data_IF_367225582729
#
_entry.id   IF_367225582729
#
_cell.length_a   1.000
_cell.length_b   1.000
_cell.length_c   1.000
_cell.angle_alpha   90.00
_cell.angle_beta   90.00
_cell.angle_gamma   90.00
#
_symmetry.space_group_name_H-M   'P 1'
#
loop_
_entity.id
_entity.type
_entity.pdbx_description
1 polymer ?
#
# COMPACT_ATOMS: atom_id res chain seq x y z
N UNK A 1 -51.35 -9.60 -10.18
CA UNK A 1 -49.74 -8.77 -9.83
C UNK A 1 -49.53 -9.09 -8.38
N UNK A 2 -48.10 -9.77 -8.88
CA UNK A 2 -47.68 -10.60 -7.95
C UNK A 2 -46.39 -9.88 -6.82
N UNK A 3 -46.10 -8.83 -6.00
CA UNK A 3 -45.00 -8.19 -5.92
C UNK A 3 -44.05 -9.19 -5.12
N UNK A 4 -42.88 -9.41 -5.88
CA UNK A 4 -41.54 -10.43 -5.27
C UNK A 4 -41.18 -10.41 -3.80
N UNK A 5 -41.47 -11.46 -2.83
CA UNK A 5 -41.44 -10.70 -1.25
C UNK A 5 -39.63 -11.18 -1.48
N UNK A 6 -39.14 -11.50 -2.01
CA UNK A 6 -37.70 -12.10 -1.97
C UNK A 6 -36.76 -10.55 -2.07
N UNK A 7 -37.35 -9.30 -2.53
CA UNK A 7 -36.58 -8.26 -2.37
C UNK A 7 -36.26 -7.37 -0.95
N UNK A 8 -37.52 -7.69 -0.38
CA UNK A 8 -37.73 -6.95 1.43
C UNK A 8 -36.37 -7.83 2.22
N UNK A 9 -36.81 -9.12 1.92
CA UNK A 9 -35.51 -9.99 2.86
C UNK A 9 -33.82 -9.73 2.64
N UNK A 10 -33.40 -9.40 1.77
CA UNK A 10 -32.57 -8.80 1.57
C UNK A 10 -31.85 -7.20 2.08
N UNK A 11 -32.43 -6.92 2.11
CA UNK A 11 -32.54 -5.05 2.73
C UNK A 11 -33.00 -5.15 4.21
N UNK A 12 -33.86 -5.82 4.80
CA UNK A 12 -33.76 -6.10 6.36
C UNK A 12 -32.47 -7.27 6.78
N UNK A 13 -31.96 -7.36 6.07
CA UNK A 13 -30.69 -8.72 7.13
C UNK A 13 -29.54 -7.43 6.60
N UNK A 14 -28.95 -6.73 5.73
CA UNK A 14 -28.17 -5.43 5.35
C UNK A 14 -28.13 -4.40 6.36
N UNK A 15 -29.63 -3.94 7.27
CA UNK A 15 -29.87 -2.92 8.42
C UNK A 15 -29.58 -3.95 9.73
N UNK A 16 -29.69 -4.90 9.77
CA UNK A 16 -29.54 -5.93 11.43
C UNK A 16 -28.15 -6.11 11.54
N UNK A 17 -27.32 -6.01 10.42
CA UNK A 17 -25.59 -6.33 10.28
C UNK A 17 -24.91 -4.97 11.01
N UNK A 18 -26.09 -3.68 10.22
CA UNK A 18 -24.82 -2.52 10.38
C UNK A 18 -25.13 -2.16 11.59
N UNK A 19 -26.08 -2.63 12.31
CA UNK A 19 -26.75 -2.16 13.76
C UNK A 19 -25.89 -3.06 14.71
N UNK A 20 -25.45 -4.38 14.44
CA UNK A 20 -24.92 -5.68 15.44
C UNK A 20 -23.27 -4.63 15.37
N UNK A 21 -22.32 -4.40 14.73
CA UNK A 21 -21.06 -4.08 14.52
C UNK A 21 -20.94 -2.41 15.70
N UNK A 22 -21.97 -1.74 15.74
CA UNK A 22 -22.02 -0.82 16.60
C UNK A 22 -22.44 -1.36 18.36
N UNK A 23 -22.92 -2.38 18.19
CA UNK A 23 -23.19 -2.89 19.22
C UNK A 23 -21.99 -3.90 20.11
N UNK A 24 -21.73 -4.45 19.29
CA UNK A 24 -19.93 -4.92 19.74
C UNK A 24 -18.99 -4.36 19.90
N UNK A 25 -18.50 -2.85 20.21
CA UNK A 25 -17.33 -1.95 20.45
C UNK A 25 -18.00 -1.50 21.74
N UNK A 26 -19.11 -1.51 22.55
CA UNK A 26 -19.44 -1.29 23.74
C UNK A 26 -19.53 -2.38 24.82
N UNK A 27 -18.69 -3.34 24.55
CA UNK A 27 -19.16 -4.63 26.02
C UNK A 27 -18.24 -5.05 26.53
N UNK A 28 -16.95 -4.59 26.34
CA UNK A 28 -15.42 -5.49 26.86
C UNK A 28 -14.64 -4.13 27.68
N UNK A 29 -15.18 -3.64 28.53
CA UNK A 29 -14.35 -2.79 29.73
C UNK A 29 -15.32 -2.70 31.03
N UNK A 30 -15.08 -3.60 32.05
CA UNK A 30 -15.30 -3.60 32.96
C UNK A 30 -14.14 -3.89 33.79
N UNK A 31 -13.48 -2.92 34.38
CA UNK A 31 -12.80 -3.06 35.19
C UNK A 31 -12.22 -1.53 36.05
N UNK A 32 -12.30 -1.72 37.19
CA UNK A 32 -12.95 -0.08 37.53
C UNK A 32 -11.89 0.46 38.09
N UNK A 33 -11.93 1.64 37.81
CA UNK A 33 -11.33 3.05 38.74
C UNK A 33 -12.24 4.19 38.27
N UNK A 34 -13.07 4.45 39.37
CA UNK A 34 -13.70 5.65 39.63
C UNK A 34 -12.45 6.84 39.89
N UNK A 35 -12.65 7.70 39.03
CA UNK A 35 -12.08 8.77 38.50
C UNK A 35 -13.41 9.79 37.59
N UNK A 36 -14.01 10.61 38.00
CA UNK A 36 -15.05 11.33 37.94
C UNK A 36 -14.15 12.23 36.59
N UNK A 37 -14.35 11.28 35.49
CA UNK A 37 -14.43 12.24 34.22
C UNK A 37 -15.78 13.27 33.46
N UNK A 38 -15.73 14.51 34.19
CA UNK A 38 -16.93 15.36 33.58
C UNK A 38 -16.68 14.99 32.05
N UNK A 39 -17.62 14.82 31.14
CA UNK A 39 -18.13 14.76 30.55
C UNK A 39 -17.80 15.81 29.47
N UNK A 40 -16.50 15.89 28.74
CA UNK A 40 -16.38 17.12 27.75
C UNK A 40 -16.85 16.53 26.68
N UNK A 41 -18.13 17.39 26.60
CA UNK A 41 -18.91 17.64 25.57
C UNK A 41 -18.26 18.25 25.02
N UNK A 42 -17.81 17.83 23.36
CA UNK A 42 -17.33 18.74 22.18
C UNK A 42 -18.18 20.20 22.27
N UNK A 43 -17.55 20.96 22.60
CA UNK A 43 -18.41 22.41 22.59
C UNK A 43 -17.85 22.37 20.98
N UNK A 44 -19.50 22.21 20.08
CA UNK A 44 -19.22 22.87 19.40
C UNK A 44 -19.10 24.58 19.25
N UNK A 45 -18.03 25.15 19.58
CA UNK A 45 -17.74 26.42 18.84
C UNK A 45 -18.77 26.91 17.66
N UNK A 46 -19.71 28.12 17.63
CA UNK A 46 -20.41 28.25 16.98
C UNK A 46 -19.20 28.63 15.33
N UNK A 47 -18.83 27.97 14.89
CA UNK A 47 -18.16 28.12 13.45
C UNK A 47 -18.71 29.80 12.75
N UNK A 48 -17.39 30.71 13.40
CA UNK A 48 -17.48 31.72 12.85
C UNK A 48 -17.06 31.82 11.44
N UNK A 49 -18.03 31.97 10.65
CA UNK A 49 -17.65 32.27 8.60
C UNK A 49 -16.90 32.58 8.52
N UNK A 50 -15.88 32.39 8.25
CA UNK A 50 -14.89 33.35 8.08
C UNK A 50 -15.03 33.62 6.42
N UNK A 51 -14.82 35.25 6.38
CA UNK A 51 -15.04 36.00 4.97
C UNK A 51 -14.18 35.31 4.25
N UNK A 52 -14.66 34.87 2.88
CA UNK A 52 -13.43 34.79 1.81
C UNK A 52 -12.68 35.90 1.68
N UNK A 53 -12.07 36.17 1.17
CA UNK A 53 -10.66 37.33 0.86
C UNK A 53 -10.47 37.08 -0.74
N UNK A 54 -11.33 38.24 -1.61
CA UNK A 54 -10.95 38.05 -3.06
C UNK A 54 -10.22 39.32 -3.51
N UNK A 55 -9.34 38.69 -4.45
CA UNK A 55 -8.69 40.40 -5.44
C UNK A 55 -9.12 39.32 -6.60
N UNK A 56 -8.50 40.31 -7.79
CA UNK A 56 -8.06 40.25 -8.71
C UNK A 56 -8.32 41.59 -9.63
N UNK A 57 -7.38 41.57 -10.83
CA UNK A 57 -6.66 42.91 -11.52
C UNK A 57 -8.17 43.71 -11.73
N UNK A 58 -9.26 43.40 -12.01
CA UNK A 58 -10.34 44.17 -12.54
C UNK A 58 -11.40 43.60 -11.76
N UNK A 59 -12.55 44.53 -11.60
CA UNK A 59 -13.72 44.04 -10.95
C UNK A 59 -15.06 44.55 -11.82
N UNK A 60 -16.10 43.68 -12.31
CA UNK A 60 -17.41 44.22 -12.76
C UNK A 60 -18.84 43.91 -11.94
N UNK A 61 -19.48 44.81 -11.19
CA UNK A 61 -20.59 44.55 -10.97
C UNK A 61 -21.91 44.53 -12.35
N UNK A 62 -22.36 43.33 -11.91
CA UNK A 62 -23.76 43.23 -13.01
C UNK A 62 -24.94 43.06 -11.72
N UNK A 63 -26.27 43.90 -12.37
CA UNK A 63 -26.94 43.81 -11.56
C UNK A 63 -28.12 43.19 -12.60
N UNK A 64 -28.89 42.22 -11.74
CA UNK A 64 -30.32 41.62 -12.44
C UNK A 64 -31.58 42.04 -11.89
N UNK A 65 -31.37 43.36 -11.05
CA UNK A 65 -32.40 43.23 -10.02
C UNK A 65 -32.40 42.36 -8.48
N UNK A 66 -33.15 41.12 -9.04
CA UNK A 66 -32.97 40.44 -7.84
C UNK A 66 -31.64 39.89 -7.19
N UNK A 67 -30.53 39.91 -8.05
CA UNK A 67 -29.56 39.24 -7.82
C UNK A 67 -28.06 40.06 -8.18
N UNK A 68 -27.13 40.78 -7.66
CA UNK A 68 -26.00 41.15 -8.22
C UNK A 68 -24.82 39.94 -8.34
N UNK A 69 -24.22 39.89 -9.47
CA UNK A 69 -22.79 39.23 -9.50
C UNK A 69 -21.79 40.51 -9.75
N UNK A 70 -20.66 39.57 -9.38
CA UNK A 70 -18.93 40.05 -9.34
C UNK A 70 -18.29 38.98 -10.25
N UNK A 71 -18.23 40.16 -11.85
CA UNK A 71 -17.03 39.54 -12.38
C UNK A 71 -15.58 39.82 -12.27
N UNK A 72 -14.67 39.02 -12.16
CA UNK A 72 -13.84 39.16 -11.53
C UNK A 72 -12.71 38.72 -12.14
N UNK A 73 -11.44 39.93 -13.44
CA UNK A 73 -11.08 39.53 -13.97
C UNK A 73 -9.52 39.26 -13.96
N UNK A 74 -8.45 38.99 -14.48
CA UNK A 74 -7.39 38.84 -14.28
C UNK A 74 -6.81 38.30 -13.05
N UNK A 75 -6.06 37.55 -12.76
CA UNK A 75 -5.18 37.21 -11.79
C UNK A 75 -5.61 37.02 -10.19
N UNK A 76 -7.55 35.80 -10.93
CA UNK A 76 -8.05 35.95 -9.62
C UNK A 76 -7.23 35.12 -8.22
N UNK A 77 -7.38 35.56 -6.93
CA UNK A 77 -7.30 34.91 -5.87
C UNK A 77 -8.28 34.82 -4.75
N UNK A 78 -8.74 33.81 -4.27
CA UNK A 78 -9.44 33.96 -3.21
C UNK A 78 -8.52 33.35 -2.16
N UNK A 79 -9.04 33.64 -0.79
CA UNK A 79 -8.24 32.91 0.35
C UNK A 79 -9.84 33.09 1.37
N UNK A 80 -9.71 31.29 1.32
CA UNK A 80 -10.72 30.86 2.99
C UNK A 80 -9.59 29.55 3.06
N UNK A 81 -10.05 29.50 4.97
CA UNK A 81 -9.61 28.51 6.05
C UNK A 81 -8.62 27.90 5.43
N UNK A 82 -7.46 29.15 4.92
CA UNK A 82 -6.25 28.06 4.92
C UNK A 82 -6.00 27.99 3.12
N UNK A 83 -6.89 27.73 2.51
CA UNK A 83 -6.90 27.55 1.36
C UNK A 83 -6.67 28.67 0.27
N UNK A 84 -6.59 28.66 -0.48
CA UNK A 84 -5.82 29.57 -1.81
C UNK A 84 -6.09 29.18 -3.04
N UNK A 85 -7.66 29.65 -3.48
CA UNK A 85 -7.91 29.24 -4.97
C UNK A 85 -7.11 30.21 -6.12
N UNK A 86 -6.43 29.91 -6.83
CA UNK A 86 -6.15 30.96 -8.36
C UNK A 86 -7.03 30.45 -9.70
N UNK A 87 -6.76 31.38 -10.47
CA UNK A 87 -8.01 31.26 -11.63
C UNK A 87 -7.84 32.59 -12.39
N UNK A 88 -7.82 32.25 -14.11
CA UNK A 88 -7.52 33.45 -14.75
C UNK A 88 -8.59 34.29 -14.70
N UNK A 89 -10.11 34.30 -14.12
CA UNK A 89 -11.09 34.90 -13.85
C UNK A 89 -11.93 34.48 -12.95
N UNK A 90 -13.17 34.89 -12.08
CA UNK A 90 -14.61 34.21 -11.70
C UNK A 90 -15.50 35.06 -11.65
N UNK A 91 -16.51 34.61 -11.60
CA UNK A 91 -17.67 35.18 -11.05
C UNK A 91 -18.19 34.65 -9.71
N UNK A 92 -18.56 35.99 -9.19
CA UNK A 92 -19.30 35.62 -7.45
C UNK A 92 -20.34 35.79 -7.63
N UNK A 93 -21.12 35.31 -6.76
CA UNK A 93 -22.53 35.46 -6.16
C UNK A 93 -22.89 36.06 -4.66
N UNK A 94 -23.75 36.42 -5.06
CA UNK A 94 -24.15 37.25 -3.98
C UNK A 94 -23.97 36.85 -2.40
N UNK A 95 -24.15 35.41 -2.24
CA UNK A 95 -23.75 34.58 -0.92
C UNK A 95 -22.19 34.65 -0.84
N UNK A 96 -21.51 34.97 -0.84
CA UNK A 96 -20.18 34.67 -1.60
C UNK A 96 -19.05 33.46 -2.39
N UNK A 97 -20.22 32.35 -2.67
CA UNK A 97 -20.08 31.18 -3.84
C UNK A 97 -19.52 31.62 -5.10
N UNK A 98 -18.63 31.04 -5.44
CA UNK A 98 -17.67 32.11 -6.91
C UNK A 98 -17.65 30.69 -8.03
N UNK A 99 -17.42 30.77 -8.89
CA UNK A 99 -17.12 29.87 -9.84
C UNK A 99 -15.50 30.28 -10.83
N UNK A 100 -14.90 29.51 -10.72
CA UNK A 100 -13.63 30.00 -11.41
C UNK A 100 -13.27 29.35 -12.89
N UNK A 101 -12.30 29.95 -13.66
CA UNK A 101 -12.20 30.00 -15.18
C UNK A 101 -11.05 30.32 -15.31
N UNK A 102 -11.15 29.32 -15.88
CA UNK A 102 -8.92 29.03 -16.64
C UNK A 102 -8.12 29.27 -15.64
N UNK A 103 -6.84 27.83 -15.93
CA UNK A 103 -5.32 27.53 -14.66
C UNK A 103 -5.86 27.85 -13.36
N UNK A 104 -6.89 26.84 -13.55
CA UNK A 104 -7.39 26.90 -11.55
C UNK A 104 -6.45 26.39 -10.78
N UNK A 105 -6.15 26.57 -9.90
CA UNK A 105 -5.02 25.97 -8.68
C UNK A 105 -6.13 25.77 -7.99
N UNK A 106 -5.68 25.03 -7.06
CA UNK A 106 -6.26 24.91 -5.15
C UNK A 106 -5.00 24.87 -4.58
N UNK A 107 -4.43 25.69 -3.39
CA UNK A 107 -3.19 25.20 -2.92
C UNK A 107 -4.12 25.35 -0.97
N UNK A 108 -3.77 24.07 -0.25
CA UNK A 108 -3.68 23.79 0.46
C UNK A 108 -3.04 22.79 1.53
N UNK A 109 -1.99 23.57 2.11
CA UNK A 109 -0.63 22.70 3.01
C UNK A 109 0.37 22.60 1.76
N UNK A 110 0.66 21.66 1.60
CA UNK A 110 1.54 20.90 1.02
C UNK A 110 0.71 20.27 -0.78
N UNK A 111 -0.21 20.08 -0.58
CA UNK A 111 -1.25 19.89 -1.33
C UNK A 111 -1.65 20.73 -2.75
N UNK A 112 -1.89 20.70 -3.97
CA UNK A 112 -2.00 21.46 -5.19
C UNK A 112 -3.00 20.53 -5.66
N UNK A 113 -4.04 21.49 -5.92
CA UNK A 113 -5.51 20.55 -7.35
C UNK A 113 -5.18 21.37 -8.41
N UNK A 114 -5.14 20.96 -9.73
CA UNK A 114 -5.60 21.59 -11.00
C UNK A 114 -6.62 21.33 -11.44
N UNK A 115 -7.29 22.07 -12.06
CA UNK A 115 -7.87 22.19 -13.04
C UNK A 115 -8.37 23.32 -14.27
N UNK A 116 -9.24 23.40 -14.94
CA UNK A 116 -9.46 23.99 -16.07
C UNK A 116 -10.83 24.55 -15.10
N UNK A 117 -11.80 24.70 -14.69
CA UNK A 117 -12.85 25.07 -14.00
C UNK A 117 -13.23 24.94 -12.41
N UNK A 118 -13.88 25.90 -11.42
CA UNK A 118 -13.84 25.23 -10.06
C UNK A 118 -15.02 25.84 -9.41
N UNK A 119 -16.13 25.31 -9.01
CA UNK A 119 -16.89 25.76 -8.26
C UNK A 119 -17.12 25.98 -6.72
N UNK A 120 -17.28 26.93 -5.73
CA UNK A 120 -16.75 26.74 -5.00
C UNK A 120 -17.92 27.44 -3.92
N UNK A 121 -18.05 26.47 -3.04
CA UNK A 121 -19.55 26.64 -2.09
C UNK A 121 -19.12 27.18 -0.66
N UNK A 122 -18.92 28.09 -0.35
CA UNK A 122 -18.74 28.74 1.40
C UNK A 122 -19.70 28.37 2.06
N UNK A 123 -20.81 28.03 1.67
CA UNK A 123 -21.76 27.06 2.84
C UNK A 123 -20.99 25.55 3.37
N UNK A 124 -20.90 24.73 2.46
CA UNK A 124 -20.12 24.37 2.31
C UNK A 124 -18.63 23.76 2.74
N UNK A 125 -17.77 24.62 2.89
CA UNK A 125 -16.80 24.76 2.35
C UNK A 125 -15.86 24.31 1.07
N UNK A 126 -16.22 24.03 0.52
CA UNK A 126 -16.47 22.99 -0.87
C UNK A 126 -16.15 23.52 -2.01
N UNK A 127 -14.82 23.05 -2.87
CA UNK A 127 -14.42 23.24 -3.66
C UNK A 127 -14.93 22.21 -5.25
N UNK A 128 -15.47 22.34 -5.67
CA UNK A 128 -15.44 21.02 -7.05
C UNK A 128 -14.95 22.03 -8.31
N UNK A 129 -14.24 20.91 -9.19
CA UNK A 129 -12.91 21.04 -9.53
C UNK A 129 -13.40 20.06 -11.10
N UNK A 130 -13.34 20.87 -11.78
CA UNK A 130 -13.76 20.44 -13.34
C UNK A 130 -12.66 20.47 -14.63
N UNK A 131 -12.39 19.51 -15.22
CA UNK A 131 -11.19 19.12 -16.49
C UNK A 131 -11.61 18.14 -17.04
N UNK A 132 -10.94 17.78 -18.05
CA UNK A 132 -10.50 16.49 -18.90
C UNK A 132 -10.01 15.62 -18.11
N UNK A 133 -8.86 16.10 -17.03
CA UNK A 133 -7.93 15.43 -16.11
C UNK A 133 -7.76 16.03 -14.73
N UNK A 134 -8.36 15.79 -13.42
CA UNK A 134 -7.67 16.80 -12.31
C UNK A 134 -6.76 16.32 -12.25
N UNK A 135 -5.53 17.29 -11.93
CA UNK A 135 -4.58 16.73 -10.94
C UNK A 135 -3.83 17.45 -9.66
N UNK A 136 -3.35 16.14 -9.00
CA UNK A 136 -3.62 16.36 -7.60
C UNK A 136 -1.84 16.17 -7.29
N UNK A 137 -1.34 16.97 -6.51
CA UNK A 137 -0.19 17.03 -5.92
C UNK A 137 0.60 17.26 -4.99
N UNK A 138 1.04 16.38 -4.09
CA UNK A 138 1.31 16.16 -2.60
C UNK A 138 2.77 15.66 -2.63
N UNK A 139 4.22 16.67 -2.52
CA UNK A 139 5.47 16.03 -2.19
C UNK A 139 5.71 15.41 -3.56
N UNK A 140 6.21 13.93 -3.56
CA UNK A 140 6.50 13.23 -4.47
C UNK A 140 5.07 12.22 -5.36
N UNK A 141 4.30 12.66 -4.21
CA UNK A 141 2.88 11.89 -4.93
C UNK A 141 2.23 12.76 -6.24
N UNK A 142 1.60 12.25 -7.27
CA UNK A 142 0.86 12.75 -8.33
C UNK A 142 -0.66 12.04 -8.49
N UNK A 143 -2.19 12.35 -8.12
CA UNK A 143 -3.11 11.68 -8.72
C UNK A 143 -3.64 12.25 -9.57
N UNK A 144 -4.09 11.21 -10.15
CA UNK A 144 -5.34 11.66 -11.69
C UNK A 144 -6.69 11.28 -11.32
N UNK A 145 -7.80 11.95 -11.27
CA UNK A 145 -9.19 11.49 -11.48
C UNK A 145 -9.79 12.62 -12.65
N UNK A 146 -11.29 12.22 -13.12
CA UNK A 146 -12.21 12.62 -13.68
C UNK A 146 -13.18 13.63 -12.84
N UNK A 147 -13.41 13.58 -11.69
CA UNK A 147 -14.03 14.06 -11.20
C UNK A 147 -13.07 13.99 -9.50
N UNK A 148 -13.21 15.51 -9.22
CA UNK A 148 -12.87 15.85 -7.60
C UNK A 148 -13.62 17.15 -6.70
N UNK A 149 -13.90 16.79 -5.91
CA UNK A 149 -14.75 18.01 -4.94
C UNK A 149 -13.48 17.85 -3.44
N UNK A 150 -13.25 19.05 -3.09
CA UNK A 150 -12.42 18.98 -2.41
C UNK A 150 -13.09 20.54 -0.74
N UNK A 151 -12.67 19.45 0.11
CA UNK A 151 -13.17 20.28 1.65
C UNK A 151 -12.34 20.91 1.89
N UNK A 152 -12.19 22.26 2.02
CA UNK A 152 -11.36 23.16 2.80
C UNK A 152 -10.77 23.57 3.66
N UNK A 153 -12.06 23.23 4.99
CA UNK A 153 -12.19 22.94 6.23
C UNK A 153 -11.61 21.66 6.85
N UNK A 154 -11.95 20.78 6.17
CA UNK A 154 -11.97 19.16 7.07
C UNK A 154 -10.48 18.84 6.23
N UNK A 155 -9.92 19.39 4.92
CA UNK A 155 -8.89 18.98 4.26
C UNK A 155 -8.86 17.66 3.49
N UNK A 156 -10.23 17.53 2.94
CA UNK A 156 -10.22 16.37 1.98
C UNK A 156 -10.25 16.52 0.83
N UNK A 157 -9.93 15.68 -0.09
CA UNK A 157 -10.23 15.85 -1.55
C UNK A 157 -10.83 14.31 -1.86
N UNK A 158 -12.35 14.49 -2.39
CA UNK A 158 -12.99 12.97 -2.61
C UNK A 158 -13.13 13.09 -4.41
N UNK A 159 -12.38 11.89 -4.93
CA UNK A 159 -12.30 11.22 -6.36
C UNK A 159 -13.23 10.24 -6.64
N UNK A 160 -14.14 10.08 -7.82
CA UNK A 160 -14.72 9.24 -7.96
C UNK A 160 -14.53 9.25 -9.89
N UNK A 161 -15.25 7.84 -10.53
CA UNK A 161 -15.11 7.61 -11.95
C UNK A 161 -13.38 7.47 -12.57
N UNK A 162 -13.11 7.27 -11.35
CA UNK A 162 -11.67 6.59 -11.35
C UNK A 162 -10.37 7.82 -10.55
N UNK A 163 -9.46 6.89 -9.98
CA UNK A 163 -8.51 7.77 -9.28
C UNK A 163 -6.93 7.01 -9.77
N UNK A 164 -6.28 7.62 -10.20
CA UNK A 164 -4.72 6.70 -10.54
C UNK A 164 -3.76 7.71 -9.90
N UNK A 165 -2.98 6.69 -8.89
CA UNK A 165 -1.90 8.15 -8.41
C UNK A 165 -0.51 7.10 -8.49
N UNK A 166 0.06 8.24 -8.97
CA UNK A 166 1.66 7.97 -8.82
C UNK A 166 2.47 7.70 -7.80
N UNK A 167 3.39 7.43 -6.47
CA UNK A 167 4.24 7.82 -5.66
C UNK A 167 5.76 7.05 -5.95
N UNK A 168 6.51 7.88 -6.34
CA UNK A 168 8.05 7.45 -6.78
C UNK A 168 7.27 6.29 -8.01
N UNK A 169 8.11 4.76 -7.66
CA UNK A 169 7.71 3.76 -8.39
C UNK A 169 5.93 2.94 -8.32
N UNK A 170 5.80 3.55 -7.06
CA UNK A 170 4.44 2.80 -7.09
C UNK A 170 3.41 3.12 -7.60
N UNK A 171 2.44 2.51 -8.60
CA UNK A 171 1.13 2.83 -9.00
C UNK A 171 -0.09 2.44 -8.38
N UNK A 172 -1.49 3.10 -8.19
CA UNK A 172 -2.01 2.55 -7.58
C UNK A 172 -3.36 3.36 -8.07
N UNK A 173 -4.49 2.50 -8.70
CA UNK A 173 -5.71 2.26 -9.34
C UNK A 173 -6.79 2.60 -8.53
N UNK A 174 -7.81 3.17 -8.34
CA UNK A 174 -8.85 2.80 -7.93
C UNK A 174 -10.28 3.64 -8.45
N UNK A 175 -11.70 3.14 -8.22
CA UNK A 175 -12.69 3.60 -8.75
C UNK A 175 -13.08 4.83 -7.97
N UNK A 176 -12.83 5.10 -6.85
CA UNK A 176 -12.87 6.11 -5.77
C UNK A 176 -12.19 5.89 -4.59
N UNK A 177 -12.30 7.06 -4.13
CA UNK A 177 -11.16 6.99 -2.83
C UNK A 177 -11.18 8.83 -2.78
N UNK A 178 -10.43 8.68 -1.34
CA UNK A 178 -10.57 10.31 -0.20
C UNK A 178 -9.29 10.23 -0.23
N UNK A 179 -8.47 11.64 -0.37
CA UNK A 179 -6.90 11.86 -0.32
C UNK A 179 -7.59 13.29 1.39
N UNK A 180 -6.38 12.59 2.18
CA UNK A 180 -6.24 13.33 3.91
C UNK A 180 -4.91 14.15 3.58
N UNK A 181 -5.19 15.57 3.07
CA UNK A 181 -3.91 16.29 2.67
C UNK A 181 -3.05 16.45 4.19
N UNK A 182 -3.89 16.82 5.23
CA UNK A 182 -3.08 16.94 6.56
C UNK A 182 -2.42 15.17 7.15
N UNK A 183 -2.73 14.60 6.66
CA UNK A 183 -1.97 13.08 7.31
C UNK A 183 -1.52 12.60 5.94
N UNK A 184 -1.16 12.96 5.04
CA UNK A 184 -1.01 12.19 3.75
C UNK A 184 -1.41 10.87 3.33
N UNK A 185 -2.79 10.58 3.50
CA UNK A 185 -3.57 9.24 3.87
C UNK A 185 -4.30 9.22 2.50
N UNK A 186 -4.21 8.56 1.44
CA UNK A 186 -4.55 8.06 0.59
C UNK A 186 -5.50 6.87 0.72
N UNK A 187 -7.37 7.01 0.71
CA UNK A 187 -8.24 5.83 0.77
C UNK A 187 -8.64 5.63 -0.39
N UNK A 188 -8.14 4.67 -0.87
CA UNK A 188 -8.55 4.15 -2.08
C UNK A 188 -9.43 2.87 -1.76
N UNK A 189 -10.51 3.35 -2.87
CA UNK A 189 -11.90 2.07 -2.23
C UNK A 189 -12.45 1.71 -3.80
N UNK A 190 -12.78 0.57 -4.00
CA UNK A 190 -13.31 -0.34 -5.36
C UNK A 190 -12.49 -0.58 -6.46
N UNK A 191 -12.21 -1.78 -6.48
CA UNK A 191 -11.22 -2.40 -7.94
C UNK A 191 -10.00 -1.80 -7.63
N UNK A 192 -9.49 -1.92 -6.12
CA UNK A 192 -8.24 -1.49 -6.03
C UNK A 192 -6.92 -2.37 -6.56
N UNK A 193 -6.09 -1.17 -7.21
CA UNK A 193 -5.23 -2.32 -7.82
C UNK A 193 -3.86 -1.30 -7.62
N UNK A 194 -2.83 -2.16 -6.97
CA UNK A 194 -1.30 -1.31 -6.58
C UNK A 194 -0.38 -2.25 -7.08
N UNK A 195 0.56 -1.28 -7.86
CA UNK A 195 1.69 -2.24 -8.47
C UNK A 195 3.41 -1.04 -8.41
N UNK A 196 4.11 -2.35 -8.67
CA UNK A 196 5.48 -1.63 -9.18
C UNK A 196 6.44 -2.37 -9.95
N UNK A 197 7.63 -2.34 -9.28
CA UNK A 197 8.40 -3.59 -10.39
C UNK A 197 8.93 -4.53 -9.94
N UNK A 198 8.00 -4.48 -8.49
CA UNK A 198 8.37 -5.76 -7.78
C UNK A 198 7.21 -6.76 -7.15
N UNK A 199 5.73 -6.30 -7.11
CA UNK A 199 5.07 -6.51 -6.71
C UNK A 199 3.46 -5.84 -7.68
N UNK A 200 2.57 -6.84 -7.13
CA UNK A 200 1.14 -6.46 -7.64
C UNK A 200 0.31 -7.43 -6.70
N UNK A 201 -0.76 -6.12 -6.41
CA UNK A 201 -1.65 -6.28 -5.46
C UNK A 201 -3.08 -5.74 -5.96
N UNK A 202 -3.76 -6.56 -5.80
CA UNK A 202 -5.53 -6.23 -6.02
C UNK A 202 -6.19 -6.53 -4.74
N UNK A 203 -7.29 -5.72 -4.10
CA UNK A 203 -8.37 -5.64 -3.38
C UNK A 203 -9.27 -4.55 -3.36
N UNK A 204 -10.04 -4.25 -2.44
CA UNK A 204 -11.75 -3.96 -2.31
C UNK A 204 -11.30 -2.56 -1.68
N UNK A 205 -10.55 -2.50 -0.99
CA UNK A 205 -9.92 -1.08 -0.68
C UNK A 205 -8.27 -0.88 0.35
N UNK A 206 -7.66 -0.11 0.33
CA UNK A 206 -6.37 0.18 0.99
C UNK A 206 -6.45 1.66 1.27
N UNK A 207 -5.62 1.76 3.12
CA UNK A 207 -5.36 3.14 3.13
C UNK A 207 -4.04 2.64 2.60
N UNK A 208 -3.69 3.99 2.15
CA UNK A 208 -1.86 4.20 1.48
C UNK A 208 -1.79 5.61 2.19
N UNK A 209 -0.55 5.58 2.69
CA UNK A 209 0.26 6.59 3.47
C UNK A 209 1.53 7.41 2.00
N UNK A 210 0.75 8.30 1.27
CA UNK A 210 2.32 8.65 0.12
C UNK A 210 3.78 9.43 0.75
N UNK A 211 3.67 9.51 2.25
CA UNK A 211 4.69 10.16 2.77
C UNK A 211 5.96 9.22 3.25
N UNK A 212 4.97 8.09 3.86
CA UNK A 212 6.08 6.93 4.96
C UNK A 212 5.71 5.75 4.06
N UNK A 213 5.07 5.50 2.94
CA UNK A 213 5.18 4.21 2.32
C UNK A 213 4.53 3.20 2.82
N UNK A 214 3.44 3.59 4.17
CA UNK A 214 2.50 2.91 4.51
C UNK A 214 1.40 2.09 3.93
N UNK A 215 1.25 0.75 3.84
CA UNK A 215 -0.46 0.16 3.35
C UNK A 215 -0.59 -0.32 4.61
N UNK A 216 -2.46 -0.05 4.53
CA UNK A 216 -3.34 -0.95 5.02
C UNK A 216 -4.39 -1.36 4.34
N UNK A 217 -4.19 -3.16 4.39
CA UNK A 217 -5.42 -3.37 2.93
C UNK A 217 -6.18 -4.15 3.78
N UNK A 218 -7.62 -4.02 3.05
CA UNK A 218 -8.57 -4.83 3.80
C UNK A 218 -9.27 -5.80 2.68
N UNK A 219 -10.40 -6.60 3.13
CA UNK A 219 -11.00 -7.85 2.14
C UNK A 219 -10.14 -8.00 1.40
N UNK A 220 -10.26 -9.37 1.00
CA UNK A 220 -9.93 -9.87 -0.20
C UNK A 220 -8.56 -9.80 -1.15
N UNK A 221 -7.65 -9.42 -0.30
CA UNK A 221 -6.39 -8.78 -1.22
C UNK A 221 -5.53 -9.78 -1.06
N UNK A 222 -5.09 -9.61 -2.64
CA UNK A 222 -4.05 -10.83 -3.37
C UNK A 222 -2.89 -9.69 -3.79
N UNK A 223 -1.44 -10.51 -3.58
CA UNK A 223 0.08 -9.85 -3.64
C UNK A 223 0.25 -11.07 -4.63
N UNK A 224 1.43 -10.38 -5.49
CA UNK A 224 2.02 -11.24 -6.26
C UNK A 224 3.38 -10.84 -6.43
N UNK A 225 4.49 -11.29 -5.91
CA UNK A 225 5.91 -11.00 -6.47
C UNK A 225 6.53 -10.87 -7.95
N UNK A 226 8.02 -10.63 -8.24
CA UNK A 226 8.28 -10.91 -9.36
C UNK A 226 8.82 -12.15 -9.53
N UNK A 227 8.84 -13.04 -8.52
CA UNK A 227 9.27 -14.91 -9.13
C UNK A 227 8.03 -15.13 -8.59
N UNK A 228 6.97 -14.79 -8.72
CA UNK A 228 5.09 -14.85 -8.72
C UNK A 228 5.23 -16.30 -7.69
N UNK A 229 5.23 -15.81 -6.46
CA UNK A 229 5.10 -16.00 -5.45
C UNK A 229 3.91 -15.37 -5.11
N UNK A 230 2.75 -15.94 -4.67
CA UNK A 230 1.54 -15.16 -4.15
C UNK A 230 0.74 -15.36 -2.97
N UNK A 231 -0.07 -14.22 -2.10
CA UNK A 231 -0.10 -14.24 -0.92
C UNK A 231 -1.26 -13.39 -1.04
N UNK A 232 -2.34 -13.92 -0.03
CA UNK A 232 -3.76 -13.63 -0.01
C UNK A 232 -4.19 -13.33 1.49
N UNK A 233 -4.94 -12.34 1.59
CA UNK A 233 -5.11 -12.29 3.07
C UNK A 233 -6.68 -11.28 3.26
N UNK A 234 -7.55 -11.18 4.22
CA UNK A 234 -8.36 -10.42 4.52
C UNK A 234 -7.89 -9.02 4.88
N UNK A 235 -7.44 -9.35 5.84
CA UNK A 235 -6.51 -7.73 6.28
C UNK A 235 -5.29 -8.10 6.46
N UNK A 236 -4.60 -6.52 6.58
CA UNK A 236 -3.45 -6.60 7.15
C UNK A 236 -2.53 -5.42 6.65
N UNK A 237 -1.36 -5.30 7.08
CA UNK A 237 -0.33 -4.58 7.01
C UNK A 237 1.05 -3.84 6.18
N UNK A 238 1.15 -3.35 5.23
CA UNK A 238 3.00 -3.82 4.71
C UNK A 238 3.74 -2.33 5.18
N UNK A 239 4.88 -1.91 6.09
CA UNK A 239 5.40 -1.38 6.44
C UNK A 239 7.00 -1.40 5.74
N UNK A 240 6.96 -0.40 4.86
CA UNK A 240 8.55 -0.38 3.97
C UNK A 240 9.51 -0.17 4.67
N UNK A 241 9.01 0.80 5.56
CA UNK A 241 10.63 1.35 6.55
C UNK A 241 11.32 -0.17 6.95
N UNK A 242 10.58 -0.88 7.62
CA UNK A 242 10.99 -2.16 8.24
C UNK A 242 11.15 -3.62 7.76
N UNK A 243 10.08 -3.00 6.43
CA UNK A 243 9.74 -4.20 4.81
C UNK A 243 8.86 -5.31 5.40
N UNK A 244 8.00 -4.92 6.19
CA UNK A 244 7.48 -5.83 7.47
C UNK A 244 5.85 -6.02 6.72
N UNK A 245 5.46 -7.17 6.15
CA UNK A 245 4.33 -7.50 5.63
C UNK A 245 3.63 -8.23 6.72
N UNK A 246 2.43 -7.47 7.01
CA UNK A 246 1.52 -8.38 8.38
C UNK A 246 0.39 -8.93 7.89
N UNK A 247 -0.51 -10.05 7.81
CA UNK A 247 -1.17 -10.79 7.86
C UNK A 247 -2.03 -10.69 8.91
N UNK A 248 -2.92 -9.96 9.70
CA UNK A 248 -3.68 -10.36 10.17
C UNK A 248 -5.27 -11.16 10.39
N UNK A 249 -5.91 -11.51 9.17
CA UNK A 249 -6.97 -12.17 9.39
C UNK A 249 -6.29 -13.23 8.02
N UNK A 250 -6.88 -14.91 8.23
CA UNK A 250 -6.68 -15.40 6.92
C UNK A 250 -5.52 -15.46 5.85
N UNK A 251 -4.33 -15.47 6.39
CA UNK A 251 -2.95 -15.24 5.82
C UNK A 251 -2.83 -16.98 4.91
N UNK A 252 -2.58 -16.64 3.79
CA UNK A 252 -1.97 -17.55 3.05
C UNK A 252 -0.81 -17.21 2.10
N UNK A 253 0.19 -18.26 2.06
CA UNK A 253 0.97 -17.76 0.75
C UNK A 253 1.81 -18.69 0.50
N UNK A 254 1.96 -18.82 -1.08
CA UNK A 254 2.09 -19.92 -2.08
C UNK A 254 3.32 -19.18 -2.55
N UNK A 255 4.26 -20.22 -2.65
CA UNK A 255 5.81 -20.72 -3.13
C UNK A 255 5.53 -21.22 -3.81
N UNK A 256 7.03 -21.54 -5.26
CA UNK A 256 7.13 -22.58 -6.00
C UNK A 256 6.83 -24.06 -5.69
N UNK A 257 7.52 -24.09 -4.08
CA UNK A 257 7.22 -25.97 -3.70
C UNK A 257 6.57 -25.98 -1.75
N UNK A 258 6.47 -24.70 -1.52
CA UNK A 258 5.20 -24.73 -0.58
C UNK A 258 3.97 -24.11 -0.25
N UNK A 259 2.99 -24.07 0.66
CA UNK A 259 2.10 -23.49 0.90
C UNK A 259 1.96 -23.31 2.17
N UNK A 260 1.49 -22.39 2.95
CA UNK A 260 0.99 -21.85 3.81
C UNK A 260 0.11 -21.23 4.51
N UNK A 261 -0.75 -21.74 5.12
CA UNK A 261 -1.89 -20.84 5.65
C UNK A 261 -1.99 -20.69 7.27
N UNK A 262 -2.52 -19.43 7.93
CA UNK A 262 -2.12 -19.19 9.07
C UNK A 262 -3.66 -17.87 9.27
N UNK A 263 -3.83 -17.70 10.38
CA UNK A 263 -4.82 -16.86 11.00
C UNK A 263 -3.26 -15.48 10.70
N UNK A 264 -2.53 -15.69 11.18
CA UNK A 264 -1.67 -14.08 11.50
C UNK A 264 -0.37 -14.67 10.73
N UNK A 265 0.07 -13.95 10.03
CA UNK A 265 1.80 -14.42 9.16
C UNK A 265 2.20 -13.03 9.17
N UNK A 266 3.72 -12.57 9.84
CA UNK A 266 4.52 -11.46 9.95
C UNK A 266 5.70 -12.03 9.27
N UNK A 267 5.72 -11.19 8.06
CA UNK A 267 6.96 -11.50 7.10
C UNK A 267 7.89 -10.20 6.91
N UNK A 268 9.19 -10.49 7.85
CA UNK A 268 9.93 -9.82 7.73
C UNK A 268 11.17 -9.94 6.36
N UNK A 269 10.44 -9.08 5.23
CA UNK A 269 11.32 -9.83 3.87
C UNK A 269 12.65 -9.26 3.70
N UNK A 270 13.20 -8.61 3.91
CA UNK A 270 14.64 -8.50 4.38
C UNK A 270 15.61 -9.67 4.99
N UNK A 271 14.74 -9.93 5.70
CA UNK A 271 15.53 -10.96 6.80
C UNK A 271 15.25 -12.59 6.31
N UNK A 272 13.98 -12.75 5.39
CA UNK A 272 14.04 -13.99 4.91
C UNK A 272 12.60 -14.86 6.14
N UNK A 273 12.42 -14.12 7.03
CA UNK A 273 11.74 -14.59 8.34
C UNK A 273 10.14 -14.00 8.48
N UNK A 274 9.16 -15.70 8.27
CA UNK A 274 8.23 -15.76 8.79
C UNK A 274 8.25 -15.96 9.98
N UNK A 275 6.80 -15.13 10.86
CA UNK A 275 6.14 -15.87 12.10
C UNK A 275 4.79 -15.90 11.42
N UNK A 276 4.20 -17.26 11.85
CA UNK A 276 3.00 -17.73 11.64
C UNK A 276 2.52 -17.82 13.01
N UNK A 277 0.95 -17.57 13.19
CA UNK A 277 0.44 -17.85 14.87
C UNK A 277 -1.11 -18.36 14.31
N UNK A 278 -1.80 -19.39 15.47
CA UNK A 278 -3.25 -19.77 15.01
C UNK A 278 -3.36 -20.58 13.79
N UNK A 279 -3.72 -21.85 13.73
CA UNK A 279 -4.32 -22.39 12.73
C UNK A 279 -2.92 -22.95 11.66
N UNK A 280 -1.64 -22.48 12.05
CA UNK A 280 -0.80 -23.04 11.20
C UNK A 280 -0.98 -24.33 10.08
N UNK A 281 -1.00 -24.26 8.76
CA UNK A 281 -0.73 -25.21 8.41
C UNK A 281 0.34 -25.38 7.13
N UNK A 282 0.77 -26.00 7.15
CA UNK A 282 2.42 -25.62 6.14
C UNK A 282 2.15 -27.17 4.97
N UNK A 283 2.04 -27.02 3.50
CA UNK A 283 2.50 -28.46 2.95
C UNK A 283 4.01 -27.96 2.18
N UNK A 284 4.95 -28.64 2.71
CA UNK A 284 6.12 -28.59 1.83
C UNK A 284 6.09 -29.73 0.85
N UNK A 285 5.76 -29.55 -0.71
CA UNK A 285 5.77 -30.44 -1.44
C UNK A 285 7.48 -30.93 -2.15
N UNK A 286 8.32 -30.50 -1.81
CA UNK A 286 9.66 -30.71 -2.04
C UNK A 286 10.24 -31.81 -0.67
N UNK A 287 10.04 -31.47 0.19
CA UNK A 287 10.07 -32.26 1.42
C UNK A 287 9.09 -33.63 1.78
N UNK A 288 7.64 -32.86 1.12
CA UNK A 288 6.88 -34.46 1.17
C UNK A 288 6.33 -34.23 2.57
N UNK A 289 6.57 -32.64 3.45
CA UNK A 289 5.62 -32.86 5.07
C UNK A 289 4.12 -31.87 4.89
N UNK A 290 3.68 -32.52 5.29
CA UNK A 290 2.81 -31.46 5.89
C UNK A 290 2.84 -31.22 7.77
N UNK A 291 3.06 -29.83 7.48
CA UNK A 291 2.81 -28.96 9.14
C UNK A 291 1.52 -28.98 9.92
N UNK A 292 1.04 -28.84 10.97
CA UNK A 292 0.30 -28.42 11.70
C UNK A 292 0.49 -27.86 12.70
N UNK A 293 0.26 -26.32 13.42
CA UNK A 293 0.71 -26.26 14.43
C UNK A 293 -0.33 -24.28 15.09
N UNK A 294 -0.05 -24.08 15.84
CA UNK A 294 -0.45 -23.02 16.50
C UNK A 294 0.41 -21.40 16.77
N UNK A 295 1.97 -22.62 16.92
CA UNK A 295 2.83 -21.28 16.20
C UNK A 295 4.07 -21.72 15.44
N UNK A 296 4.53 -21.12 14.69
CA UNK A 296 5.40 -21.52 13.91
C UNK A 296 6.74 -20.11 13.52
N UNK A 297 7.73 -20.58 13.34
CA UNK A 297 8.77 -19.57 12.74
C UNK A 297 9.70 -20.31 11.17
N UNK A 298 9.68 -19.64 10.10
CA UNK A 298 10.33 -20.20 8.95
C UNK A 298 11.80 -19.20 8.76
N UNK A 299 12.95 -19.24 8.72
CA UNK A 299 13.92 -19.00 7.98
C UNK A 299 14.04 -19.03 6.98
N UNK A 300 14.26 -18.42 5.42
CA UNK A 300 14.75 -18.74 4.25
C UNK A 300 15.95 -19.27 4.03
N UNK A 301 16.95 -18.70 4.65
CA UNK A 301 18.27 -19.32 4.69
C UNK A 301 18.45 -19.40 6.07
N UNK A 302 19.19 -20.77 6.36
CA UNK A 302 19.25 -21.49 6.05
C UNK A 302 18.18 -22.54 4.96
N UNK A 303 17.13 -21.80 5.35
CA UNK A 303 15.51 -22.97 5.39
C UNK A 303 15.08 -23.55 6.39
N UNK A 304 15.71 -23.54 7.21
CA UNK A 304 15.35 -23.65 8.89
C UNK A 304 14.10 -23.61 9.38
N UNK A 305 13.43 -24.23 10.19
CA UNK A 305 12.17 -24.02 10.70
C UNK A 305 11.88 -24.27 11.88
N UNK A 306 10.88 -23.65 12.49
CA UNK A 306 10.56 -24.21 14.15
C UNK A 306 8.61 -24.09 14.07
N UNK A 307 8.19 -25.34 14.91
CA UNK A 307 6.83 -25.49 15.49
C UNK A 307 6.63 -25.71 16.46
N UNK A 308 5.43 -25.23 17.13
CA UNK A 308 5.32 -25.36 18.59
C UNK A 308 4.03 -24.97 19.11
N UNK A 309 3.30 -25.59 20.17
CA UNK A 309 1.94 -25.27 20.25
C UNK A 309 1.25 -26.44 19.63
N UNK A 310 1.36 -27.59 20.27
CA UNK A 310 0.01 -29.00 19.24
C UNK A 310 0.97 -29.07 18.19
N UNK A 311 2.21 -29.08 17.71
CA UNK A 311 2.43 -29.51 16.45
C UNK A 311 2.63 -31.15 16.27
N UNK A 312 2.02 -30.96 14.83
CA UNK A 312 1.97 -33.04 14.21
C UNK A 312 2.73 -32.13 12.68
N UNK A 313 3.37 -33.69 12.26
CA UNK A 313 3.52 -33.33 11.31
C UNK A 313 3.33 -34.70 10.22
N UNK A 314 3.21 -34.97 9.20
CA UNK A 314 3.42 -35.82 8.14
C UNK A 314 4.16 -35.89 7.11
N UNK A 315 5.02 -37.28 7.17
CA UNK A 315 5.76 -37.47 6.17
C UNK A 315 5.11 -38.51 5.14
N UNK A 316 4.50 -37.96 3.87
CA UNK A 316 3.81 -38.55 2.72
C UNK A 316 5.09 -38.94 1.39
N UNK A 317 5.59 -39.70 1.59
CA UNK A 317 6.26 -40.19 -0.01
C UNK A 317 5.33 -40.88 -0.58
N UNK A 318 5.32 -40.29 -2.34
CA UNK A 318 3.94 -41.37 -2.82
C UNK A 318 4.39 -42.22 -3.50
N UNK A 319 5.88 -42.59 -3.06
CA UNK A 319 6.26 -43.85 -3.37
C UNK A 319 6.69 -45.25 -2.61
N UNK A 320 6.30 -44.43 -1.24
CA UNK A 320 5.84 -45.51 0.19
C UNK A 320 4.49 -45.65 0.34
N UNK A 321 4.65 -46.86 0.74
CA UNK A 321 2.83 -47.54 1.02
C UNK A 321 2.31 -46.71 2.13
N UNK A 322 3.22 -45.98 3.37
CA UNK A 322 2.93 -45.49 4.55
C UNK A 322 3.47 -44.55 4.81
N UNK A 323 2.74 -43.32 5.09
CA UNK A 323 3.27 -42.37 5.83
C UNK A 323 3.67 -42.45 7.38
N UNK A 324 4.42 -41.37 7.38
CA UNK A 324 5.11 -41.32 8.64
C UNK A 324 4.17 -39.92 9.39
N UNK A 325 4.00 -40.39 11.24
CA UNK A 325 3.33 -39.02 11.54
C UNK A 325 4.39 -39.29 12.99
N UNK A 326 4.48 -37.44 12.89
CA UNK A 326 5.08 -37.17 13.94
C UNK A 326 4.28 -36.28 14.52
N UNK A 327 4.30 -36.35 16.31
CA UNK A 327 3.84 -35.21 17.39
C UNK A 327 5.15 -35.16 18.44
N UNK A 328 4.88 -33.69 18.81
CA UNK A 328 5.86 -33.24 19.98
C UNK A 328 5.21 -32.23 20.33
N UNK A 329 5.95 -31.62 21.61
CA UNK A 329 5.94 -30.60 21.97
C UNK A 329 6.35 -29.20 21.37
N UNK A 330 7.62 -29.68 20.81
CA UNK A 330 8.50 -28.58 19.53
C UNK A 330 8.87 -29.54 18.57
N UNK A 331 8.99 -28.81 17.55
CA UNK A 331 9.24 -29.72 16.42
C UNK A 331 10.53 -28.59 15.29
N UNK A 332 11.91 -28.90 15.35
CA UNK A 332 12.42 -28.14 14.70
C UNK A 332 13.35 -29.00 13.31
N UNK A 333 13.21 -28.34 12.14
CA UNK A 333 13.14 -28.56 11.05
C UNK A 333 14.80 -27.59 10.53
N UNK A 334 15.29 -28.75 10.40
CA UNK A 334 16.70 -27.94 9.90
C UNK A 334 17.07 -28.53 8.40
N UNK A 335 17.51 -27.27 7.54
CA UNK A 335 18.17 -27.82 6.00
C UNK A 335 19.30 -28.72 6.04
N UNK A 336 19.95 -29.73 5.76
CA UNK A 336 21.50 -30.22 5.93
C UNK A 336 21.89 -29.78 4.87
N UNK A 337 22.99 -28.93 4.20
CA UNK A 337 23.76 -28.93 2.91
C UNK A 337 24.16 -30.28 2.87
N UNK A 338 24.05 -30.72 1.44
CA UNK A 338 25.03 -31.94 0.84
C UNK A 338 26.05 -32.11 1.52
N UNK A 339 26.25 -32.85 1.88
CA UNK A 339 28.05 -33.31 1.79
C UNK A 339 28.72 -33.73 1.25
N UNK A 340 29.54 -32.41 0.41
CA UNK A 340 30.81 -33.18 -0.86
C UNK A 340 30.69 -34.65 -0.55
N UNK A 341 30.36 -34.90 -1.58
CA UNK A 341 31.08 -36.55 -1.56
C UNK A 341 32.25 -36.54 -1.84
N UNK A 342 32.95 -37.68 -1.04
CA UNK A 342 34.32 -37.72 -0.74
C UNK A 342 34.70 -38.01 -2.61
N UNK A 343 35.30 -37.02 -3.13
CA UNK A 343 35.75 -37.14 -4.97
C UNK A 343 36.43 -38.88 -4.28
N UNK A 344 35.71 -39.91 -5.24
CA UNK A 344 36.26 -41.51 -5.72
C UNK A 344 37.74 -40.91 -5.83
N UNK A 345 38.54 -41.62 -5.33
CA UNK A 345 39.95 -41.54 -5.73
C UNK A 345 39.95 -42.39 -7.15
N UNK A 346 40.82 -40.84 -7.67
CA UNK A 346 41.04 -41.33 -8.62
C UNK A 346 41.67 -42.36 -9.24
N UNK A 347 41.24 -42.97 -10.14
CA UNK A 347 41.46 -44.36 -10.13
C UNK A 347 43.23 -44.62 -10.81
N UNK A 348 43.98 -45.17 -9.74
CA UNK A 348 45.85 -44.95 -9.78
C UNK A 348 46.04 -45.07 -11.25
N UNK A 349 46.62 -44.41 -11.77
CA UNK A 349 47.40 -43.94 -12.92
C UNK A 349 48.46 -45.56 -12.92
N UNK A 350 48.23 -46.80 -13.70
CA UNK A 350 48.92 -47.94 -14.18
C UNK A 350 50.38 -46.91 -14.42
N UNK A 351 51.21 -47.60 -13.34
CA UNK A 351 52.82 -47.05 -14.01
C UNK A 351 53.33 -47.88 -14.78
N UNK A 352 52.73 -47.70 -16.39
CA UNK A 352 53.90 -48.83 -17.20
C UNK A 352 54.68 -47.64 -17.86
N UNK A 353 55.62 -47.56 -17.79
CA UNK A 353 57.30 -47.03 -18.14
C UNK A 353 57.18 -46.28 -19.97
N UNK A 354 58.34 -45.32 -19.56
CA UNK A 354 59.06 -44.95 -20.23
C UNK A 354 59.91 -43.64 -20.35
N UNK A 355 60.81 -43.53 -19.64
CA UNK A 355 61.86 -42.29 -20.10
C UNK A 355 62.05 -41.82 -21.36
N UNK A 356 62.51 -40.01 -21.02
CA UNK A 356 63.60 -40.02 -21.57
C UNK A 356 63.23 -38.41 -22.09
N UNK A 357 63.98 -37.10 -22.63
CA UNK A 357 64.23 -36.71 -21.54
C UNK A 357 64.70 -34.91 -22.23
N UNK A 358 64.42 -34.20 -20.81
CA UNK A 358 64.76 -32.78 -21.55
C UNK A 358 65.55 -32.45 -22.20
N UNK A 359 65.83 -30.95 -22.51
CA UNK A 359 66.53 -30.06 -22.73
C UNK A 359 65.45 -28.78 -22.63
N UNK A 360 66.46 -28.13 -21.41
CA UNK A 360 67.26 -27.17 -21.31
C UNK A 360 66.43 -25.58 -22.07
N UNK A 361 66.45 -24.50 -22.29
CA UNK A 361 67.04 -23.62 -21.27
C UNK A 361 66.05 -22.45 -20.87
N UNK A 362 66.24 -21.26 -20.21
CA UNK A 362 67.03 -20.30 -19.76
C UNK A 362 66.68 -19.21 -20.88
N UNK A 363 66.68 -17.96 -20.17
CA UNK A 363 66.62 -16.91 -20.14
C UNK A 363 65.99 -15.93 -20.09
N UNK A 364 65.10 -14.91 -19.12
CA UNK A 364 66.09 -13.85 -18.60
C UNK A 364 65.76 -12.20 -19.07
N UNK A 365 65.42 -11.24 -18.23
CA UNK A 365 65.39 -9.99 -18.16
C UNK A 365 64.67 -8.90 -18.77
N UNK A 366 63.69 -8.54 -18.24
CA UNK A 366 64.28 -6.91 -17.89
C UNK A 366 63.29 -6.29 -17.98
N UNK A 367 62.51 -5.22 -17.30
CA UNK A 367 63.16 -4.31 -17.27
C UNK A 367 61.82 -3.13 -18.07
N UNK A 368 61.45 -2.59 -16.76
CA UNK A 368 61.55 -0.52 -17.29
C UNK A 368 59.94 -0.28 -17.92
N UNK A 369 59.15 0.59 -16.73
CA UNK A 369 58.71 1.90 -17.45
C UNK A 369 58.73 2.38 -17.92
N UNK A 370 58.96 4.25 -18.19
CA UNK A 370 57.60 4.67 -17.86
C UNK A 370 56.99 5.67 -18.56
N UNK A 371 55.86 5.94 -18.62
CA UNK A 371 55.16 7.77 -17.87
C UNK A 371 55.06 8.24 -19.85
N UNK A 372 53.47 9.12 -19.37
CA UNK A 372 53.15 10.22 -19.42
C UNK A 372 53.03 10.88 -21.01
N UNK A 373 52.00 11.86 -21.31
CA UNK A 373 51.76 12.73 -22.02
C UNK A 373 50.47 12.74 -22.74
N UNK A 374 48.80 13.35 -22.04
CA UNK A 374 48.66 14.60 -22.11
C UNK A 374 48.00 14.69 -23.82
N UNK A 375 47.11 15.09 -24.11
CA UNK A 375 46.53 16.19 -24.26
C UNK A 375 45.93 16.39 -25.33
N UNK A 376 44.37 17.12 -25.12
CA UNK A 376 43.82 18.02 -25.95
C UNK A 376 42.81 17.27 -26.98
N UNK A 377 41.54 18.00 -26.77
CA UNK A 377 40.39 19.12 -27.84
C UNK A 377 39.23 18.47 -28.57
N UNK A 378 38.29 18.71 -27.83
CA UNK A 378 37.03 18.89 -28.20
C UNK A 378 36.99 19.50 -30.22
N UNK A 379 35.96 19.86 -30.62
CA UNK A 379 34.79 20.15 -30.14
C UNK A 379 33.66 19.67 -29.84
#
# INVERSE_FOLDING_TARGET
MSINVRRLSTLAVLLFVAGAFLYAFAGTMRGGYASSAAACQPSSKPQQKKMIDMISDDSYMVDYGDSTIFILVGNFAAHHNGAVILADSAVRYGNQSFECFGNVLINQNTTYIYGDRAEYNRDLNRATVYSDLVKIVDGDATMYTYNCTFDTYDNVGEFFGGCYAVNKDNLLEADRGYYYSDTHDLIAVDNVEMRNDRYEMTGDSVIYNVETDFAQYFDHTHMWNDKGEYMYADAGTYDKQIDLYKVTRNGYILSSEREMWGDSLDYYRSAGHIVARHDIQVDDTLQKVLGFADYGEYWEEPGNAFITRRPSLINYDPKQVDSVFMCADTVWLYTLSARPQPEDPLPAADSAGVAAPLPFALDDKSAAGPAAGADSSAP
#
